data_IF_267752274964
#
_entry.id   IF_267752274964
#
_cell.length_a   1.000
_cell.length_b   1.000
_cell.length_c   1.000
_cell.angle_alpha   90.00
_cell.angle_beta   90.00
_cell.angle_gamma   90.00
#
_symmetry.space_group_name_H-M   'P 1'
#
loop_
_entity.id
_entity.type
_entity.pdbx_description
1 polymer ?
#
# COMPACT_ATOMS: atom_id res chain seq x y z
N UNK A 1 35.53 -7.83 -10.23
CA UNK A 1 35.83 -6.41 -9.85
C UNK A 1 34.53 -5.37 -11.42
N UNK A 2 33.72 -4.71 -10.64
CA UNK A 2 32.93 -4.27 -11.82
C UNK A 2 33.73 -2.69 -12.32
N UNK A 3 33.36 -2.87 -13.69
CA UNK A 3 34.94 -1.88 -14.45
C UNK A 3 34.21 -0.70 -14.21
N UNK A 4 32.71 -0.51 -14.20
CA UNK A 4 32.35 0.70 -14.21
C UNK A 4 30.40 0.85 -13.86
N UNK A 5 30.41 1.69 -13.68
CA UNK A 5 28.57 2.03 -13.28
C UNK A 5 27.66 1.50 -14.29
N UNK A 6 27.98 1.69 -15.57
CA UNK A 6 27.19 0.89 -16.71
C UNK A 6 27.26 -0.49 -16.87
N UNK A 7 27.82 -0.90 -16.20
CA UNK A 7 28.43 -2.91 -16.33
C UNK A 7 28.05 -2.49 -14.78
N UNK A 8 27.62 -2.82 -13.70
CA UNK A 8 26.63 -2.85 -12.50
C UNK A 8 25.33 -2.44 -13.03
N UNK A 9 24.94 -1.84 -13.33
CA UNK A 9 23.45 -1.22 -14.35
C UNK A 9 22.90 -2.22 -14.98
N UNK A 10 24.07 -2.80 -15.73
CA UNK A 10 23.30 -4.02 -17.00
C UNK A 10 23.35 -5.48 -16.12
N UNK A 11 24.17 -5.20 -14.62
CA UNK A 11 23.55 -6.82 -14.15
C UNK A 11 22.18 -7.08 -13.23
N UNK A 12 22.44 -5.79 -12.64
CA UNK A 12 21.20 -5.62 -11.88
C UNK A 12 19.78 -5.74 -13.08
N UNK A 13 19.78 -4.73 -14.29
CA UNK A 13 18.56 -5.04 -15.26
C UNK A 13 18.34 -6.55 -15.43
N UNK A 14 19.48 -7.28 -15.95
CA UNK A 14 19.92 -8.62 -15.90
C UNK A 14 19.41 -9.15 -14.82
N UNK A 15 19.06 -9.08 -13.61
CA UNK A 15 18.73 -9.80 -12.28
C UNK A 15 17.36 -9.69 -12.14
N UNK A 16 16.96 -8.63 -12.21
CA UNK A 16 15.74 -8.26 -11.80
C UNK A 16 14.60 -8.52 -12.79
N UNK A 17 15.07 -8.65 -14.34
CA UNK A 17 14.37 -9.51 -15.49
C UNK A 17 14.68 -10.66 -15.24
N UNK A 18 15.60 -11.66 -15.68
CA UNK A 18 15.38 -13.21 -15.18
C UNK A 18 15.52 -13.73 -13.92
N UNK A 19 15.98 -13.43 -13.23
CA UNK A 19 15.80 -14.32 -11.73
C UNK A 19 14.72 -13.48 -11.43
N UNK A 20 14.46 -12.29 -10.57
CA UNK A 20 13.71 -11.49 -9.83
C UNK A 20 12.21 -11.71 -10.43
N UNK A 21 11.82 -11.29 -11.40
CA UNK A 21 10.49 -11.54 -12.43
C UNK A 21 9.76 -12.68 -12.36
N UNK A 22 11.16 -12.78 -13.13
CA UNK A 22 10.49 -14.34 -14.01
C UNK A 22 10.14 -15.60 -12.82
N UNK A 23 11.42 -15.41 -11.51
CA UNK A 23 10.81 -16.35 -10.23
C UNK A 23 9.64 -15.82 -9.48
N UNK A 24 9.47 -14.75 -9.20
CA UNK A 24 8.10 -14.12 -8.86
C UNK A 24 6.85 -14.75 -9.79
N UNK A 25 7.00 -14.67 -10.85
CA UNK A 25 5.53 -15.32 -11.98
C UNK A 25 5.82 -16.75 -11.50
N UNK A 26 6.90 -17.80 -11.49
CA UNK A 26 6.94 -18.79 -11.50
C UNK A 26 6.60 -19.65 -10.05
N UNK A 27 7.31 -18.97 -8.42
CA UNK A 27 6.98 -19.14 -7.78
C UNK A 27 6.57 -17.84 -6.46
N UNK A 28 5.67 -17.54 -6.94
CA UNK A 28 4.99 -16.37 -5.85
C UNK A 28 5.27 -16.42 -4.76
N UNK A 29 4.78 -17.67 -3.60
CA UNK A 29 4.70 -18.01 -2.68
C UNK A 29 6.40 -18.27 -1.99
N UNK A 30 7.35 -18.18 -2.76
CA UNK A 30 8.30 -18.38 -2.39
C UNK A 30 9.64 -17.11 -1.81
N UNK A 31 9.09 -15.65 -2.17
CA UNK A 31 9.30 -14.70 -1.92
C UNK A 31 8.50 -13.67 -0.94
N UNK A 32 9.14 -13.90 0.58
CA UNK A 32 8.39 -13.21 1.71
C UNK A 32 8.31 -11.55 1.56
N UNK A 33 7.82 -11.03 2.39
CA UNK A 33 7.81 -9.66 2.15
C UNK A 33 9.03 -8.52 2.22
N UNK A 34 9.65 -9.03 2.86
CA UNK A 34 11.36 -8.37 2.93
C UNK A 34 11.84 -8.53 1.76
N UNK A 35 11.68 -9.96 0.86
CA UNK A 35 12.29 -10.00 -0.01
C UNK A 35 11.63 -9.15 -1.44
N UNK A 36 10.31 -8.20 -1.75
CA UNK A 36 9.29 -7.66 -2.51
C UNK A 36 9.65 -6.28 -1.93
N UNK A 37 10.39 -5.72 -0.58
CA UNK A 37 10.57 -4.62 -0.63
C UNK A 37 12.08 -4.32 -0.82
N UNK A 38 12.81 -5.43 -0.44
CA UNK A 38 14.55 -5.27 -1.05
C UNK A 38 14.53 -5.10 -2.81
N UNK A 39 14.06 -5.76 -3.30
CA UNK A 39 13.52 -5.75 -5.00
C UNK A 39 12.98 -4.58 -5.13
N UNK A 40 12.07 -4.00 -4.62
CA UNK A 40 11.27 -2.42 -5.23
C UNK A 40 12.93 -1.97 -4.52
N UNK A 41 13.41 -1.48 -3.47
CA UNK A 41 14.71 -0.57 -3.10
C UNK A 41 15.55 -0.95 -4.17
N UNK A 42 15.85 -2.03 -4.82
CA UNK A 42 17.08 -2.01 -5.49
C UNK A 42 16.96 -1.73 -6.74
N UNK A 43 15.27 -1.87 -7.25
CA UNK A 43 14.87 -1.54 -8.67
C UNK A 43 14.79 -0.21 -9.09
N UNK A 44 14.29 0.78 -7.92
CA UNK A 44 14.23 2.27 -8.17
C UNK A 44 15.52 2.89 -7.87
N UNK A 45 15.71 3.53 -8.94
CA UNK A 45 17.01 4.61 -9.16
C UNK A 45 18.19 3.62 -9.92
N UNK A 46 18.09 2.00 -10.19
CA UNK A 46 18.96 1.75 -10.89
C UNK A 46 18.28 0.81 -12.41
N UNK A 47 16.84 0.68 -12.15
CA UNK A 47 16.49 0.07 -13.44
C UNK A 47 15.44 1.30 -14.44
N UNK A 48 15.37 1.83 -15.53
CA UNK A 48 14.44 2.05 -16.18
C UNK A 48 12.57 2.83 -15.63
N UNK A 49 12.33 3.57 -15.21
CA UNK A 49 11.07 3.62 -14.42
C UNK A 49 9.89 2.92 -15.04
N UNK A 50 9.52 3.69 -16.11
CA UNK A 50 8.26 2.86 -16.73
C UNK A 50 8.90 1.18 -17.03
N UNK A 51 9.65 0.78 -17.39
CA UNK A 51 10.41 -0.61 -17.70
C UNK A 51 9.83 -1.31 -16.43
N UNK A 52 10.18 -0.84 -15.42
CA UNK A 52 9.91 -1.15 -13.83
C UNK A 52 8.31 -1.78 -13.35
N UNK A 53 7.69 -0.09 -13.95
CA UNK A 53 6.36 -0.32 -13.80
C UNK A 53 5.54 -1.02 -14.92
N UNK A 54 6.02 -1.35 -15.57
CA UNK A 54 5.25 -2.16 -17.07
C UNK A 54 5.66 -3.72 -16.19
N UNK A 55 6.23 -4.05 -15.79
CA UNK A 55 7.04 -5.25 -15.31
C UNK A 55 5.89 -6.00 -14.16
N UNK A 56 6.16 -4.64 -13.06
CA UNK A 56 5.08 -5.05 -11.92
C UNK A 56 3.89 -5.07 -11.84
N UNK A 57 3.35 -4.71 -12.83
CA UNK A 57 1.89 -4.50 -13.16
C UNK A 57 1.46 -6.03 -13.89
N UNK A 58 2.64 -6.77 -14.85
CA UNK A 58 2.57 -7.68 -15.43
C UNK A 58 2.74 -9.05 -14.47
N UNK A 59 3.63 -8.92 -13.60
CA UNK A 59 3.97 -9.92 -12.36
C UNK A 59 1.99 -9.54 -11.59
N UNK A 60 1.47 -9.19 -11.69
CA UNK A 60 0.24 -9.44 -10.92
C UNK A 60 0.02 -9.55 -10.07
N UNK A 61 1.28 -9.83 -8.94
CA UNK A 61 1.43 -9.95 -7.48
C UNK A 61 0.53 -8.54 -7.11
N UNK A 62 -0.20 -8.86 -5.83
CA UNK A 62 -0.73 -7.70 -5.37
C UNK A 62 -0.21 -7.09 -4.34
N UNK A 63 0.80 -7.99 -3.75
CA UNK A 63 1.96 -7.87 -2.67
C UNK A 63 2.87 -6.72 -3.22
N UNK A 64 3.35 -7.04 -3.88
CA UNK A 64 4.42 -6.51 -5.26
C UNK A 64 3.94 -5.60 -5.39
N UNK A 65 3.07 -5.22 -5.88
CA UNK A 65 2.08 -3.71 -6.79
C UNK A 65 1.59 -3.02 -5.32
N UNK A 66 1.56 -3.34 -4.38
CA UNK A 66 0.89 -2.36 -2.82
C UNK A 66 2.81 -1.95 -2.85
N UNK A 67 3.53 -2.93 -2.23
CA UNK A 67 5.19 -2.59 -1.70
C UNK A 67 5.74 -1.44 -2.87
N UNK A 68 5.37 -1.73 -4.33
CA UNK A 68 6.38 -0.86 -5.35
C UNK A 68 5.40 0.63 -4.62
N UNK A 69 3.89 0.63 -4.49
CA UNK A 69 3.18 1.60 -4.45
C UNK A 69 3.68 2.28 -3.27
N UNK A 70 3.80 1.52 -1.93
CA UNK A 70 4.05 2.56 -0.97
C UNK A 70 5.53 3.64 -1.00
N UNK A 71 6.14 3.15 -1.92
CA UNK A 71 7.79 3.87 -2.32
C UNK A 71 7.40 4.73 -3.67
N UNK A 72 6.36 4.92 -3.86
CA UNK A 72 5.96 5.59 -5.50
C UNK A 72 4.32 5.68 -5.57
N UNK A 73 4.05 6.18 -4.34
CA UNK A 73 2.45 6.99 -4.38
C UNK A 73 2.23 8.18 -5.05
N UNK A 74 2.66 8.81 -6.21
CA UNK A 74 2.02 9.72 -6.68
C UNK A 74 2.27 9.06 -8.68
N UNK A 75 2.46 7.10 -8.47
CA UNK A 75 2.13 6.72 -9.99
C UNK A 75 1.00 6.29 -10.42
N UNK A 76 0.40 7.10 -11.20
CA UNK A 76 -0.84 7.49 -11.60
C UNK A 76 -1.30 5.65 -12.38
N UNK A 77 -0.55 4.48 -12.77
CA UNK A 77 -0.99 3.44 -13.51
C UNK A 77 -1.10 2.30 -12.47
N UNK A 78 -0.04 2.52 -11.49
CA UNK A 78 0.01 1.86 -10.07
C UNK A 78 -1.23 2.22 -9.33
N UNK A 79 -1.85 3.88 -9.47
CA UNK A 79 -2.72 4.17 -8.30
C UNK A 79 -3.96 3.07 -9.34
N UNK A 80 -3.99 3.50 -10.85
CA UNK A 80 -5.25 2.94 -11.30
C UNK A 80 -5.21 1.89 -10.97
N UNK A 81 -4.43 1.10 -11.06
CA UNK A 81 -4.45 -0.71 -11.09
C UNK A 81 -4.71 -1.15 -9.43
N UNK A 82 -4.13 -0.86 -8.34
CA UNK A 82 -4.42 -0.87 -7.05
C UNK A 82 -6.49 -0.36 -7.04
N UNK A 83 -6.55 0.65 -7.85
CA UNK A 83 -7.98 1.07 -7.51
C UNK A 83 -8.83 -0.03 -8.04
N UNK A 84 -8.38 -0.59 -8.88
CA UNK A 84 -9.52 -1.70 -10.40
C UNK A 84 -9.11 -2.93 -9.52
N UNK A 85 -7.85 -2.99 -9.13
CA UNK A 85 -8.12 -4.45 -8.16
C UNK A 85 -8.17 -4.22 -6.71
N UNK A 86 -8.84 -3.67 -6.07
CA UNK A 86 -8.90 -2.87 -4.52
C UNK A 86 -9.11 -4.37 -3.32
N UNK A 87 -10.68 -5.01 -4.54
CA UNK A 87 -10.76 -6.51 -3.81
C UNK A 87 -9.76 -7.57 -3.52
N UNK A 88 -8.34 -7.54 -4.28
CA UNK A 88 -7.46 -8.20 -4.10
C UNK A 88 -6.61 -7.60 -2.62
N UNK A 89 -6.87 -6.68 -2.24
CA UNK A 89 -6.19 -6.12 -1.30
C UNK A 89 -7.07 -7.16 0.11
N UNK A 90 -5.97 -6.84 1.49
CA UNK A 90 -6.64 -7.38 2.44
C UNK A 90 -7.35 -5.96 3.05
N UNK A 91 -7.76 -6.32 3.84
CA UNK A 91 -8.79 -4.77 4.64
C UNK A 91 -8.40 -4.06 5.40
N UNK A 92 -6.89 -3.92 5.52
CA UNK A 92 -6.41 -2.69 5.98
C UNK A 92 -5.77 -1.98 4.86
N UNK A 93 -5.30 -2.71 3.88
CA UNK A 93 -4.82 -2.20 2.84
C UNK A 93 -6.03 -1.26 1.94
N UNK A 94 -7.16 -2.20 1.51
CA UNK A 94 -7.89 -1.76 1.17
C UNK A 94 -8.51 -0.11 1.54
N UNK A 95 -8.43 -0.53 2.81
CA UNK A 95 -8.78 1.13 3.19
C UNK A 95 -7.88 2.18 3.28
N UNK A 96 -6.40 1.73 3.27
CA UNK A 96 -5.72 3.07 2.94
C UNK A 96 -5.64 3.37 1.19
N UNK A 97 -5.98 2.52 0.87
CA UNK A 97 -6.34 2.73 -0.81
C UNK A 97 -7.34 4.02 -0.95
N UNK A 98 -8.54 3.71 -0.59
CA UNK A 98 -9.87 4.01 -0.08
C UNK A 98 -9.75 5.64 0.31
N UNK A 99 -8.86 5.26 1.40
CA UNK A 99 -8.58 6.70 2.01
C UNK A 99 -7.78 7.58 1.71
N UNK A 100 -6.87 7.05 1.06
CA UNK A 100 -6.11 7.64 0.12
C UNK A 100 -6.21 8.48 -1.00
N UNK A 101 -7.28 7.65 -1.89
CA UNK A 101 -8.77 8.45 -2.52
C UNK A 101 -9.57 9.40 -2.60
N UNK A 102 -10.21 9.38 -0.76
CA UNK A 102 -10.88 10.48 -0.65
C UNK A 102 -10.24 11.79 -0.68
N UNK A 103 -11.43 12.76 -1.32
CA UNK A 103 -11.55 13.76 -1.63
C UNK A 103 -10.45 14.99 -0.64
N UNK A 104 -10.73 14.33 1.02
CA UNK A 104 -10.21 15.13 1.73
C UNK A 104 -8.36 15.09 1.94
N UNK A 105 -8.01 13.92 2.12
CA UNK A 105 -6.77 13.26 1.79
C UNK A 105 -6.68 13.77 0.46
N UNK A 106 -6.80 13.27 -0.63
CA UNK A 106 -6.02 13.02 -2.02
C UNK A 106 -5.82 14.15 -2.60
N UNK A 107 -6.28 15.97 -2.10
CA UNK A 107 -6.19 17.09 -2.10
C UNK A 107 -5.36 17.45 -1.41
N UNK A 108 -4.67 16.44 -0.35
CA UNK A 108 -3.94 17.42 0.96
C UNK A 108 -2.31 16.75 0.83
N UNK A 109 -1.59 16.74 0.74
CA UNK A 109 -0.22 16.38 0.63
C UNK A 109 0.31 16.05 2.34
N UNK A 110 -0.43 17.04 2.85
CA UNK A 110 0.19 16.47 4.47
C UNK A 110 -0.25 15.11 4.58
N UNK A 111 -1.29 15.34 4.47
CA UNK A 111 -2.99 13.88 5.27
C UNK A 111 -2.39 13.14 4.45
N UNK A 112 -1.80 13.18 2.97
CA UNK A 112 -1.30 12.01 2.55
C UNK A 112 0.00 11.18 2.52
N UNK A 113 0.65 12.15 3.15
CA UNK A 113 2.18 11.89 3.78
C UNK A 113 2.07 10.86 4.95
N UNK A 114 0.83 11.49 6.15
CA UNK A 114 0.76 10.66 7.07
C UNK A 114 -0.43 9.23 6.88
N UNK A 115 -1.03 9.22 5.85
CA UNK A 115 -1.85 8.22 5.51
C UNK A 115 -0.99 6.93 5.13
N UNK A 116 -0.06 6.95 4.19
CA UNK A 116 1.40 6.74 3.34
C UNK A 116 2.10 6.25 4.87
N UNK A 117 2.67 7.07 5.88
CA UNK A 117 3.40 6.92 6.93
C UNK A 117 2.73 5.54 7.72
N UNK A 118 1.40 5.65 8.01
CA UNK A 118 0.37 4.94 8.80
C UNK A 118 0.72 3.63 7.99
N UNK A 119 0.96 3.14 6.90
CA UNK A 119 0.64 2.14 5.60
C UNK A 119 2.36 1.38 6.25
N UNK A 120 3.44 2.11 5.76
CA UNK A 120 4.92 2.03 6.34
C UNK A 120 5.49 1.28 7.49
N UNK A 121 4.68 2.21 8.27
CA UNK A 121 5.13 1.87 9.66
C UNK A 121 4.53 0.64 10.27
N UNK A 122 3.33 0.14 9.77
CA UNK A 122 2.66 -1.04 10.19
C UNK A 122 3.01 -2.12 9.15
N UNK A 123 3.48 -1.66 8.00
CA UNK A 123 4.50 -2.30 7.33
C UNK A 123 3.51 -3.56 6.29
N UNK A 124 2.37 -2.33 6.15
CA UNK A 124 1.31 -3.31 4.80
C UNK A 124 1.27 -3.95 3.28
N UNK A 125 2.73 -3.51 3.11
CA UNK A 125 3.02 -4.24 1.62
C UNK A 125 3.95 -5.43 1.86
N UNK A 126 4.20 -5.53 3.76
CA UNK A 126 5.09 -6.65 3.46
C UNK A 126 4.62 -7.58 4.26
N UNK A 127 3.98 -7.16 5.58
CA UNK A 127 2.60 -8.62 5.94
C UNK A 127 1.14 -8.91 5.44
N UNK A 128 1.30 -9.93 5.78
CA UNK A 128 -0.31 -10.32 5.48
C UNK A 128 -1.30 -10.14 6.22
N UNK A 129 -2.87 -9.74 5.81
CA UNK A 129 -3.78 -9.28 6.88
C UNK A 129 -3.41 -9.34 8.32
N UNK A 130 -3.41 -10.89 8.48
CA UNK A 130 -3.38 -11.74 9.72
C UNK A 130 -1.97 -11.09 10.74
N UNK A 131 -0.94 -10.76 10.11
CA UNK A 131 0.28 -10.24 11.02
C UNK A 131 0.30 -9.22 11.03
N UNK A 132 -0.80 -8.07 10.83
CA UNK A 132 -1.12 -6.61 10.97
C UNK A 132 -1.75 -6.43 12.50
N UNK A 133 -1.37 -5.62 13.16
CA UNK A 133 -1.86 -5.03 14.08
C UNK A 133 -2.83 -4.12 14.33
N UNK A 134 -4.26 -4.44 14.60
CA UNK A 134 -5.48 -3.95 14.37
C UNK A 134 -5.50 -2.75 14.53
N UNK A 135 -5.43 -3.06 16.52
CA UNK A 135 -5.22 -2.02 17.33
C UNK A 135 -4.32 -0.47 17.31
N UNK A 136 -3.35 -1.19 16.27
CA UNK A 136 -2.30 0.05 16.96
C UNK A 136 -2.86 0.90 14.99
N UNK A 137 -2.94 -0.06 14.17
CA UNK A 137 -4.15 0.67 12.74
C UNK A 137 -4.76 1.19 13.23
N UNK A 138 -6.12 1.33 14.06
CA UNK A 138 -7.43 2.31 14.50
C UNK A 138 -7.05 3.26 15.01
N UNK A 139 -5.73 3.13 15.77
CA UNK A 139 -5.30 4.40 16.65
C UNK A 139 -4.49 5.14 15.76
N UNK A 140 -3.94 4.81 14.92
CA UNK A 140 -3.25 5.77 13.90
C UNK A 140 -3.96 6.39 13.17
N UNK A 141 -5.23 5.85 12.34
CA UNK A 141 -6.51 5.83 11.76
C UNK A 141 -7.17 7.30 12.83
N UNK A 142 -7.78 6.46 13.73
CA UNK A 142 -8.25 8.15 14.49
C UNK A 142 -8.05 9.09 14.62
N UNK A 143 -6.28 8.84 14.89
CA UNK A 143 -5.42 10.14 15.21
C UNK A 143 -5.82 10.68 13.98
N UNK A 144 -5.32 10.70 12.57
CA UNK A 144 -5.23 10.97 11.46
C UNK A 144 -6.69 11.61 11.27
N UNK A 145 -7.73 10.98 11.64
CA UNK A 145 -9.56 11.58 11.23
C UNK A 145 -9.48 12.63 12.13
N UNK A 146 -9.26 12.41 13.41
CA UNK A 146 -9.26 13.66 14.21
C UNK A 146 -8.12 15.10 13.77
N UNK A 147 -7.49 14.75 13.61
CA UNK A 147 -6.63 15.93 12.79
C UNK A 147 -7.06 15.98 11.45
N UNK A 148 -7.54 15.87 10.49
CA UNK A 148 -8.31 16.23 9.41
C UNK A 148 -9.06 17.12 9.91
N UNK A 149 -10.68 16.58 11.17
CA UNK A 149 -11.15 17.48 11.58
C UNK A 149 -10.93 18.82 12.02
N UNK A 150 -9.71 18.65 12.90
CA UNK A 150 -9.66 19.89 13.40
C UNK A 150 -9.15 20.80 12.40
N UNK A 151 -8.17 20.15 11.26
CA UNK A 151 -7.49 21.36 10.71
C UNK A 151 -8.89 21.81 9.33
N UNK A 152 -9.71 20.83 9.34
CA UNK A 152 -11.08 21.72 8.11
C UNK A 152 -11.69 22.70 8.26
N UNK A 153 -11.74 23.13 9.69
CA UNK A 153 -12.05 24.37 9.96
C UNK A 153 -13.71 24.66 9.90
N UNK A 154 -14.58 23.60 9.72
CA UNK A 154 -15.75 23.60 9.14
C UNK A 154 -15.89 24.16 7.24
N UNK A 155 -14.86 23.89 6.79
CA UNK A 155 -15.37 24.26 5.18
C UNK A 155 -16.65 22.83 4.95
N UNK A 156 -17.60 23.17 4.94
CA UNK A 156 -19.01 22.64 4.50
C UNK A 156 -18.64 21.95 3.52
N UNK A 157 -17.73 22.04 2.30
CA UNK A 157 -17.79 20.68 0.85
C UNK A 157 -16.74 19.81 1.03
N UNK A 158 -15.53 20.09 2.73
CA UNK A 158 -14.56 19.03 2.75
C UNK A 158 -15.31 18.50 4.39
N UNK A 159 -16.46 18.91 4.75
CA UNK A 159 -16.97 17.88 5.53
C UNK A 159 -18.18 17.24 5.59
N UNK A 160 -18.56 16.63 3.93
CA UNK A 160 -18.80 15.77 3.68
C UNK A 160 -17.78 14.71 3.37
N UNK A 161 -17.27 14.93 3.08
CA UNK A 161 -15.87 13.75 2.49
C UNK A 161 -15.24 13.23 3.69
N UNK A 162 -15.22 14.03 5.00
CA UNK A 162 -14.85 13.73 6.42
C UNK A 162 -15.57 13.22 6.72
N UNK A 163 -17.13 12.89 6.94
CA UNK A 163 -18.24 12.21 7.33
C UNK A 163 -18.31 10.49 6.26
N UNK A 164 -17.41 11.00 5.09
CA UNK A 164 -17.60 9.31 4.46
C UNK A 164 -16.39 8.37 4.46
N UNK A 165 -15.32 9.33 5.06
CA UNK A 165 -13.97 8.54 5.65
C UNK A 165 -14.01 8.18 7.02
N UNK A 166 -14.98 8.82 7.75
CA UNK A 166 -15.17 8.06 9.29
C UNK A 166 -16.40 7.37 9.11
N UNK A 167 -17.51 7.12 8.32
CA UNK A 167 -18.38 5.95 8.28
C UNK A 167 -17.84 5.09 7.85
N UNK A 168 -16.84 4.70 6.91
CA UNK A 168 -16.03 3.64 6.18
C UNK A 168 -14.84 3.30 7.38
N UNK A 169 -14.17 4.11 8.52
CA UNK A 169 -13.46 3.67 9.58
C UNK A 169 -14.75 2.73 10.73
N UNK A 170 -15.72 3.53 10.57
CA UNK A 170 -16.54 3.32 11.89
C UNK A 170 -16.79 1.46 11.33
N UNK A 171 -17.40 1.50 9.66
CA UNK A 171 -17.16 0.40 8.95
C UNK A 171 -16.37 -0.94 9.79
N UNK A 172 -15.02 -0.31 9.15
CA UNK A 172 -14.25 -1.19 9.57
C UNK A 172 -13.82 -1.69 10.71
N UNK A 173 -13.90 -0.74 11.96
CA UNK A 173 -13.99 -0.92 13.11
C UNK A 173 -15.38 -2.12 14.02
N UNK A 174 -16.58 -1.84 13.04
CA UNK A 174 -17.73 -2.90 13.67
C UNK A 174 -17.54 -4.21 12.84
N UNK A 175 -16.81 -4.74 11.44
CA UNK A 175 -16.58 -5.60 11.10
C UNK A 175 -15.70 -6.36 12.17
N UNK A 176 -14.64 -6.31 13.28
CA UNK A 176 -13.57 -6.88 14.25
C UNK A 176 -14.64 -7.39 15.17
N UNK A 177 -15.63 -6.24 15.21
CA UNK A 177 -16.46 -6.76 16.49
C UNK A 177 -17.26 -7.80 16.28
N UNK A 178 -17.76 -8.03 15.09
CA UNK A 178 -18.53 -9.02 14.54
C UNK A 178 -17.58 -10.27 14.16
N UNK A 179 -16.23 -10.50 13.86
CA UNK A 179 -15.30 -11.83 13.71
C UNK A 179 -15.25 -11.75 15.34
N UNK A 180 -14.68 -11.25 16.74
CA UNK A 180 -14.58 -11.44 17.70
C UNK A 180 -15.48 -12.18 18.04
N UNK A 181 -17.04 -12.09 18.17
CA UNK A 181 -18.03 -12.50 18.68
C UNK A 181 -18.87 -13.90 17.40
N UNK A 182 -18.04 -14.17 16.69
CA UNK A 182 -17.90 -15.20 15.59
C UNK A 182 -17.13 -16.38 16.33
N UNK A 183 -16.20 -15.82 16.94
CA UNK A 183 -14.45 -16.76 17.47
C UNK A 183 -15.37 -16.73 18.90
N UNK A 184 -15.85 -16.61 19.64
CA UNK A 184 -16.22 -16.42 21.05
C UNK A 184 -17.50 -17.62 20.83
N UNK A 185 -18.47 -17.05 19.63
CA UNK A 185 -19.46 -18.01 20.21
C UNK A 185 -19.29 -19.23 18.85
N UNK A 186 -18.75 -19.56 18.58
CA UNK A 186 -17.85 -20.94 17.94
C UNK A 186 -19.64 -21.00 16.94
N UNK A 187 -19.78 -20.25 15.68
CA UNK A 187 -21.00 -19.91 14.50
C UNK A 187 -19.77 -20.43 13.29
#
# INVERSE_FOLDING_TARGET
MLKDYDSARRIVISEFREVWIKGLIAKPNEFKGNDLKNFVNVVNGMVEYAYVVTNIVKVNDVRLVYTFWEENWNDMIINEWLEKNVDKLNEFQRFIIRAFNNPVISTNSEFKGILLDISKKLKLGIYSGDDINREKFQVYLELLINDIIEGINGDPERVGYVRDLRKEFEGFKSDEHEEELKEVFNV
#
